data_IF_525594582432
#
_entry.id   IF_525594582432
#
_cell.length_a   1.000
_cell.length_b   1.000
_cell.length_c   1.000
_cell.angle_alpha   90.00
_cell.angle_beta   90.00
_cell.angle_gamma   90.00
#
_symmetry.space_group_name_H-M   'P 1'
#
loop_
_entity.id
_entity.type
_entity.pdbx_description
1 polymer ?
#
# COMPACT_ATOMS: atom_id res chain seq x y z
N UNK A 1 -19.48 1.40 -1.00
CA UNK A 1 -19.07 2.07 0.21
C UNK A 1 -18.48 3.41 -1.11
N UNK A 2 -17.94 4.69 0.07
CA UNK A 2 -17.66 5.86 -0.86
C UNK A 2 -16.44 6.52 0.04
N UNK A 3 -15.24 5.50 -0.31
CA UNK A 3 -13.74 5.70 -0.15
C UNK A 3 -13.50 7.34 0.15
N UNK A 4 -13.54 7.98 1.43
CA UNK A 4 -13.72 9.54 1.49
C UNK A 4 -11.99 10.20 1.82
N UNK A 5 -11.23 9.17 2.19
CA UNK A 5 -9.74 9.61 2.48
C UNK A 5 -8.98 8.79 0.96
N UNK A 6 -7.87 10.13 1.25
CA UNK A 6 -6.47 9.55 0.26
C UNK A 6 -5.44 10.05 0.81
N UNK A 7 -4.70 9.10 0.86
CA UNK A 7 -3.18 9.22 1.08
C UNK A 7 -2.17 8.58 -0.22
N UNK A 8 -1.26 9.59 -0.13
CA UNK A 8 -0.11 9.11 -1.50
C UNK A 8 1.13 9.18 -0.84
N UNK A 9 2.14 8.19 -1.35
CA UNK A 9 3.00 7.94 -0.66
C UNK A 9 4.18 7.54 -1.76
N UNK A 10 5.56 7.98 -2.18
CA UNK A 10 6.38 7.49 -2.92
C UNK A 10 7.38 5.69 -1.74
N UNK A 11 7.87 5.65 -3.60
CA UNK A 11 8.36 4.27 -3.19
C UNK A 11 9.56 4.55 -3.90
N UNK A 12 10.79 3.24 -4.24
CA UNK A 12 11.97 3.91 -4.69
C UNK A 12 13.08 2.56 -4.39
N UNK A 13 14.07 2.67 -4.76
CA UNK A 13 15.27 2.00 -4.88
C UNK A 13 15.49 1.56 -3.17
N UNK A 14 15.00 2.38 -2.53
CA UNK A 14 15.79 2.79 -1.14
C UNK A 14 14.42 2.11 0.09
N UNK A 15 13.18 2.03 -0.51
CA UNK A 15 12.20 2.09 -0.40
C UNK A 15 11.09 1.39 -0.86
N UNK A 16 11.45 -0.07 -1.36
CA UNK A 16 10.35 -0.88 -2.06
C UNK A 16 9.09 -0.70 -1.67
N UNK A 17 7.92 -0.94 -3.05
CA UNK A 17 6.64 -0.58 -3.15
C UNK A 17 6.16 -1.72 -1.88
N UNK A 18 6.86 -2.82 -1.59
CA UNK A 18 5.65 -3.64 -1.07
C UNK A 18 6.13 -2.90 1.11
N UNK A 19 7.32 -2.41 0.87
CA UNK A 19 7.61 -1.64 2.32
C UNK A 19 7.13 -0.20 2.97
N UNK A 20 7.05 0.43 1.58
CA UNK A 20 5.99 1.49 1.57
C UNK A 20 4.42 1.46 1.62
N UNK A 21 3.89 0.11 1.16
CA UNK A 21 2.67 0.18 1.24
C UNK A 21 2.25 -0.01 2.76
N UNK A 22 2.91 -1.67 3.35
CA UNK A 22 3.21 -1.93 4.70
C UNK A 22 3.14 -0.26 5.89
N UNK A 23 4.37 0.77 5.68
CA UNK A 23 4.38 1.68 6.28
C UNK A 23 3.23 2.70 6.35
N UNK A 24 1.99 2.53 4.72
CA UNK A 24 1.45 3.81 4.44
C UNK A 24 0.06 2.72 5.73
N UNK A 25 -0.45 1.71 5.57
CA UNK A 25 -1.13 1.07 6.44
C UNK A 25 -1.02 1.65 7.43
N UNK A 26 0.20 0.79 8.10
CA UNK A 26 0.52 1.49 9.30
C UNK A 26 0.12 2.72 10.11
N UNK A 27 0.51 4.05 8.67
CA UNK A 27 0.05 5.25 9.39
C UNK A 27 -1.22 5.51 9.20
N UNK A 28 -2.01 5.34 8.42
CA UNK A 28 -3.52 5.05 8.30
C UNK A 28 -4.09 4.18 9.64
N UNK A 29 -4.09 3.33 10.27
CA UNK A 29 -4.65 2.67 11.27
C UNK A 29 -3.57 3.28 12.48
N UNK A 30 -2.39 3.97 12.62
CA UNK A 30 -2.07 4.57 13.35
C UNK A 30 -1.59 3.53 14.63
N UNK A 31 -0.76 2.63 14.18
CA UNK A 31 -0.11 0.65 14.73
C UNK A 31 1.35 0.96 14.32
N UNK A 32 1.96 0.38 15.26
CA UNK A 32 3.52 -0.19 14.86
C UNK A 32 3.55 -1.17 13.80
N UNK A 33 4.67 -1.42 12.93
CA UNK A 33 4.47 -2.14 11.82
C UNK A 33 4.99 -4.01 12.23
N UNK A 34 5.19 -3.86 13.74
CA UNK A 34 4.92 -5.06 14.64
C UNK A 34 3.75 -5.81 15.08
N UNK A 35 3.26 -4.71 15.26
CA UNK A 35 1.98 -5.21 16.14
C UNK A 35 0.77 -5.00 14.73
N UNK A 36 0.81 -4.69 13.52
CA UNK A 36 0.25 -4.44 12.52
C UNK A 36 -0.34 -5.82 11.76
N UNK A 37 0.06 -6.98 12.07
CA UNK A 37 -0.44 -7.99 11.99
C UNK A 37 -1.95 -8.90 13.02
N UNK A 38 -2.00 -8.30 14.12
CA UNK A 38 -2.87 -8.09 15.49
C UNK A 38 -3.58 -7.14 15.84
N UNK A 39 -3.31 -6.45 15.79
CA UNK A 39 -3.95 -4.95 15.93
C UNK A 39 -5.20 -4.20 14.66
N UNK A 40 -4.28 -4.31 13.19
CA UNK A 40 -4.37 -3.87 11.92
C UNK A 40 -5.20 -4.69 11.37
N UNK A 41 -5.10 -6.82 11.37
CA UNK A 41 -5.60 -7.57 11.12
C UNK A 41 -4.85 -7.48 9.94
N UNK A 42 -3.82 -7.12 9.51
CA UNK A 42 -3.11 -6.94 8.05
C UNK A 42 -1.23 -7.52 7.80
N UNK A 43 -1.71 -8.45 6.55
CA UNK A 43 -0.32 -8.86 6.45
C UNK A 43 -0.42 -8.91 4.73
N UNK A 44 0.63 -7.93 4.17
CA UNK A 44 0.50 -7.84 2.87
C UNK A 44 0.39 -9.56 2.10
N UNK A 45 1.45 -9.99 2.67
CA UNK A 45 1.80 -11.44 2.37
C UNK A 45 0.45 -12.47 1.52
N UNK A 46 -0.62 -12.10 2.48
CA UNK A 46 -1.88 -12.88 2.43
C UNK A 46 -2.75 -12.12 1.33
N UNK A 47 -2.37 -10.68 0.30
CA UNK A 47 -2.77 -10.15 0.10
C UNK A 47 -2.31 -10.54 -1.83
N UNK A 48 -0.99 -10.35 -1.64
CA UNK A 48 0.43 -9.83 -3.02
C UNK A 48 1.41 -10.45 -2.34
N UNK A 49 2.20 -11.44 -3.09
CA UNK A 49 3.69 -11.67 -3.17
C UNK A 49 4.17 -10.34 -2.80
N UNK A 50 4.95 -9.56 -1.84
CA UNK A 50 5.97 -8.92 -1.60
C UNK A 50 6.96 -8.80 -2.74
N UNK A 51 7.81 -9.55 -3.04
CA UNK A 51 9.11 -9.73 -3.99
C UNK A 51 8.19 -9.84 -5.15
N UNK A 52 7.30 -10.17 -5.67
CA UNK A 52 6.55 -10.16 -7.07
C UNK A 52 6.29 -8.79 -6.93
N UNK A 53 5.27 -7.95 -6.20
CA UNK A 53 5.05 -6.82 -6.25
C UNK A 53 6.12 -5.67 -6.77
N UNK A 54 7.03 -6.18 -5.54
CA UNK A 54 8.38 -5.40 -5.98
C UNK A 54 9.26 -5.24 -7.74
N UNK A 55 9.51 -6.41 -8.02
CA UNK A 55 9.70 -6.72 -8.97
C UNK A 55 8.61 -6.45 -10.38
N UNK A 56 7.66 -5.67 -9.91
CA UNK A 56 6.42 -6.04 -11.25
C UNK A 56 6.66 -4.34 -11.86
N UNK A 57 7.01 -3.37 -10.67
CA UNK A 57 6.64 -2.13 -10.09
C UNK A 57 8.16 -1.23 -10.68
N UNK A 58 9.05 -2.10 -10.85
CA UNK A 58 10.61 -1.73 -10.09
C UNK A 58 11.05 -0.45 -9.34
N UNK A 59 12.27 0.01 -9.85
CA UNK A 59 12.43 0.93 -8.84
C UNK A 59 11.85 2.46 -8.84
N UNK A 60 10.23 2.28 -9.29
CA UNK A 60 9.60 3.97 -9.36
C UNK A 60 10.14 4.91 -10.49
N UNK A 61 10.60 4.42 -11.40
CA UNK A 61 11.46 5.58 -12.61
C UNK A 61 10.59 4.86 -13.85
N UNK A 62 9.54 4.64 -14.00
CA UNK A 62 8.81 4.58 -14.95
C UNK A 62 7.97 5.46 -15.73
N UNK A 63 6.83 5.80 -16.34
CA UNK A 63 5.94 6.57 -16.92
C UNK A 63 4.85 7.27 -16.26
N UNK A 64 4.70 6.97 -15.05
CA UNK A 64 3.15 6.82 -14.34
C UNK A 64 1.98 6.13 -14.88
N UNK A 65 2.10 5.02 -15.76
CA UNK A 65 1.16 4.06 -15.66
C UNK A 65 0.80 3.11 -14.31
N UNK A 66 -0.43 3.29 -13.83
CA UNK A 66 -0.92 2.44 -12.99
C UNK A 66 -0.42 0.68 -13.51
N UNK A 67 0.34 0.28 -12.63
CA UNK A 67 0.91 -1.16 -13.04
C UNK A 67 0.25 -2.24 -12.21
N UNK A 68 -0.65 -2.16 -10.67
CA UNK A 68 -1.24 -3.04 -9.81
C UNK A 68 -2.05 -2.53 -9.09
N UNK A 69 -3.35 -2.98 -9.19
CA UNK A 69 -4.76 -2.29 -8.33
C UNK A 69 -5.00 -3.85 -7.79
N UNK A 70 -5.25 -2.86 -6.72
CA UNK A 70 -5.97 -4.34 -5.89
C UNK A 70 -6.52 -3.74 -4.28
N UNK A 71 -7.47 -4.67 -4.00
CA UNK A 71 -8.35 -4.24 -2.81
C UNK A 71 -7.44 -4.70 -1.66
N UNK A 72 -7.31 -4.20 -0.10
CA UNK A 72 -7.40 -5.05 0.99
C UNK A 72 -8.29 -4.98 2.09
N UNK A 73 -9.05 -5.98 2.51
CA UNK A 73 -10.01 -5.88 2.78
C UNK A 73 -10.05 -6.79 4.07
N UNK A 74 -9.66 -6.21 5.43
CA UNK A 74 -9.81 -6.20 7.01
C UNK A 74 -11.06 -5.75 7.72
N UNK A 75 -10.93 -5.32 8.66
CA UNK A 75 -12.02 -4.50 9.11
C UNK A 75 -12.63 -3.24 8.37
N UNK A 76 -11.72 -2.82 7.46
CA UNK A 76 -11.85 -1.99 6.60
C UNK A 76 -11.48 -2.03 4.86
N UNK A 77 -11.83 -1.23 4.30
CA UNK A 77 -11.28 -1.85 2.74
C UNK A 77 -10.42 -0.21 2.20
N UNK A 78 -9.12 -0.93 1.85
CA UNK A 78 -7.87 0.21 1.29
C UNK A 78 -8.36 -0.41 -0.26
N UNK A 79 -8.66 0.48 -1.01
CA UNK A 79 -8.54 0.51 -2.75
C UNK A 79 -6.66 1.17 -2.79
N UNK A 80 -5.66 0.11 -3.42
CA UNK A 80 -4.62 0.40 -3.80
C UNK A 80 -4.05 0.66 -5.11
N UNK A 81 -3.80 1.51 -5.53
CA UNK A 81 -3.06 1.88 -7.09
C UNK A 81 -1.42 2.22 -6.76
N UNK A 82 -0.76 1.13 -7.46
CA UNK A 82 0.65 1.68 -7.56
C UNK A 82 1.08 1.69 -8.93
N UNK A 83 1.54 3.20 -9.24
CA UNK A 83 2.63 3.39 -10.67
C UNK A 83 3.95 3.26 -10.53
N UNK A 84 4.32 2.83 -11.89
CA UNK A 84 5.70 2.75 -12.05
C UNK A 84 6.24 4.05 -11.92
N UNK A 85 6.21 5.16 -11.85
CA UNK A 85 6.59 6.42 -11.60
C UNK A 85 7.84 6.23 -9.81
N UNK A 86 6.90 5.71 -9.08
CA UNK A 86 7.22 5.46 -7.62
C UNK A 86 5.74 6.26 -6.99
N UNK A 87 4.90 6.16 -7.42
CA UNK A 87 3.36 6.36 -6.63
C UNK A 87 2.69 5.23 -6.08
N UNK A 88 1.82 5.40 -4.81
CA UNK A 88 1.39 4.18 -4.32
C UNK A 88 0.05 5.33 -3.77
N UNK A 89 -1.35 5.03 -4.24
CA UNK A 89 -2.17 5.89 -3.59
C UNK A 89 -3.28 4.83 -3.24
N UNK A 90 -3.73 5.26 -1.83
CA UNK A 90 -4.49 4.42 -1.58
C UNK A 90 -5.69 5.27 -1.01
N UNK A 91 -6.64 4.67 -1.43
CA UNK A 91 -8.28 4.72 -1.00
C UNK A 91 -8.74 4.17 0.28
N UNK A 92 -9.32 5.12 1.40
CA UNK A 92 -10.05 4.19 2.75
C UNK A 92 -10.81 4.71 3.04
N UNK A 93 -11.68 4.37 3.73
CA UNK A 93 -12.98 4.64 4.77
C UNK A 93 -12.61 4.68 5.55
N UNK A 94 -12.06 5.92 6.27
CA UNK A 94 -11.30 6.25 8.15
C UNK A 94 -11.19 7.48 8.87
N UNK A 95 -10.99 7.81 9.27
CA UNK A 95 -10.42 9.37 9.88
C UNK A 95 -8.43 9.11 10.12
N UNK A 96 -7.82 9.65 9.69
CA UNK A 96 -6.28 9.19 10.63
C UNK A 96 -6.30 9.63 12.03
#
# INVERSE_FOLDING_TARGET
MQLSHVLEREYGRENPASIALVESICAIENVDPTELPTEGGFVLHDYVDPTALDSLVGDGTGDGTTVVSFEIVTEKTYAVDICDDGRIVIHHDGSP
#
